data_IF_135860306731
#
_entry.id   IF_135860306731
#
_cell.length_a   1.000
_cell.length_b   1.000
_cell.length_c   1.000
_cell.angle_alpha   90.00
_cell.angle_beta   90.00
_cell.angle_gamma   90.00
#
_symmetry.space_group_name_H-M   'P 1'
#
loop_
_entity.id
_entity.type
_entity.pdbx_description
1 polymer ?
#
# COMPACT_ATOMS: atom_id res chain seq x y z
N UNK A 1 -20.62 7.94 -17.32
CA UNK A 1 -19.78 8.69 -16.62
C UNK A 1 -18.44 8.73 -17.75
N UNK A 2 -17.73 10.47 -18.25
CA UNK A 2 -16.73 10.39 -18.97
C UNK A 2 -15.27 9.81 -18.07
N UNK A 3 -14.67 8.86 -18.25
CA UNK A 3 -13.21 8.68 -17.38
C UNK A 3 -12.85 10.45 -17.60
N UNK A 4 -12.42 10.33 -16.00
CA UNK A 4 -11.07 11.82 -16.10
C UNK A 4 -9.73 11.36 -16.36
N UNK A 5 -9.15 11.13 -17.07
CA UNK A 5 -8.08 11.00 -17.26
C UNK A 5 -6.80 11.21 -16.17
N UNK A 6 -6.79 12.73 -15.88
CA UNK A 6 -6.32 13.27 -14.74
C UNK A 6 -6.79 12.26 -13.10
N UNK A 7 -7.53 11.67 -12.99
CA UNK A 7 -8.10 10.86 -11.81
C UNK A 7 -7.10 9.36 -11.79
N UNK A 8 -7.10 8.98 -12.84
CA UNK A 8 -6.02 7.55 -13.14
C UNK A 8 -4.75 8.53 -13.22
N UNK A 9 -4.22 9.03 -13.71
CA UNK A 9 -2.79 10.18 -13.70
C UNK A 9 -2.44 10.25 -12.42
N UNK A 10 -3.75 10.22 -11.55
CA UNK A 10 -3.69 10.79 -9.87
C UNK A 10 -2.97 9.58 -9.17
N UNK A 11 -3.75 8.44 -9.68
CA UNK A 11 -3.05 7.09 -8.94
C UNK A 11 -2.21 6.83 -9.47
N UNK A 12 -2.00 6.51 -10.34
CA UNK A 12 -0.27 6.41 -11.02
C UNK A 12 0.67 7.33 -10.55
N UNK A 13 0.53 8.21 -10.38
CA UNK A 13 1.81 9.48 -9.32
C UNK A 13 1.59 8.73 -8.00
N UNK A 14 0.72 8.42 -7.26
CA UNK A 14 0.99 8.28 -5.70
C UNK A 14 1.47 6.66 -5.75
N UNK A 15 1.05 6.05 -6.73
CA UNK A 15 2.08 4.44 -6.54
C UNK A 15 3.62 4.49 -6.66
N UNK A 16 3.71 5.45 -7.76
CA UNK A 16 5.50 5.99 -8.54
C UNK A 16 5.83 6.43 -7.08
N UNK A 17 5.06 7.21 -6.77
CA UNK A 17 5.79 8.46 -5.70
C UNK A 17 6.36 7.26 -4.53
N UNK A 18 5.01 6.38 -4.43
CA UNK A 18 5.24 5.60 -2.94
C UNK A 18 6.70 4.35 -3.28
N UNK A 19 6.91 4.01 -4.48
CA UNK A 19 7.74 2.81 -5.05
C UNK A 19 8.97 4.10 -5.49
N UNK A 20 9.24 5.62 -5.47
CA UNK A 20 10.47 6.40 -5.14
C UNK A 20 10.82 6.53 -3.84
N UNK A 21 9.31 6.99 -2.63
CA UNK A 21 9.94 8.34 -1.63
C UNK A 21 9.35 7.31 -0.39
N UNK A 22 8.80 5.61 -0.55
CA UNK A 22 9.10 4.87 0.44
C UNK A 22 7.70 5.37 1.32
N UNK A 23 6.85 6.50 0.79
CA UNK A 23 5.90 6.86 1.43
C UNK A 23 4.66 7.21 0.63
N UNK A 24 3.26 7.78 0.54
CA UNK A 24 2.71 7.95 -0.06
C UNK A 24 2.99 10.00 -0.41
N UNK A 25 2.48 10.34 -1.65
CA UNK A 25 2.20 11.98 -1.44
C UNK A 25 0.66 12.39 -0.85
N UNK A 26 1.72 13.38 0.10
CA UNK A 26 0.68 14.49 0.81
C UNK A 26 -0.40 14.85 -0.72
N UNK A 27 -1.29 15.00 -0.21
CA UNK A 27 -2.45 16.58 -1.59
C UNK A 27 -1.85 17.37 -1.95
N UNK A 28 -1.19 18.32 -1.15
CA UNK A 28 -0.34 19.42 -1.88
C UNK A 28 0.69 19.12 -3.05
N UNK A 29 1.25 17.91 -2.23
CA UNK A 29 2.66 17.04 -3.42
C UNK A 29 1.57 17.03 -4.43
N UNK A 30 0.86 16.24 -4.37
CA UNK A 30 0.09 15.68 -5.81
C UNK A 30 -0.61 17.51 -6.28
N UNK A 31 -1.01 17.97 -5.75
CA UNK A 31 -2.00 19.79 -6.47
C UNK A 31 -0.46 19.93 -7.34
N UNK A 32 0.65 20.10 -6.53
CA UNK A 32 1.61 20.89 -7.24
C UNK A 32 2.17 20.09 -8.35
N UNK A 33 2.58 18.63 -8.64
CA UNK A 33 2.80 17.56 -9.55
C UNK A 33 1.76 18.17 -10.58
N UNK A 34 0.28 18.13 -10.59
CA UNK A 34 -0.64 18.23 -11.81
C UNK A 34 -0.94 19.97 -12.46
N UNK A 35 -0.35 20.64 -11.00
CA UNK A 35 -0.90 22.30 -11.71
C UNK A 35 -2.52 22.66 -11.00
N UNK A 36 -2.69 21.83 -9.97
CA UNK A 36 -4.13 21.81 -9.84
C UNK A 36 -4.60 22.70 -8.44
N UNK A 37 -5.46 22.97 -7.89
CA UNK A 37 -5.50 23.11 -6.54
C UNK A 37 -5.48 22.09 -5.72
N UNK A 38 -5.43 22.36 -4.58
CA UNK A 38 -5.58 21.75 -3.37
C UNK A 38 -7.28 20.94 -3.12
N UNK A 39 -8.21 21.68 -2.95
CA UNK A 39 -9.25 20.95 -3.21
C UNK A 39 -9.53 20.27 -4.17
N UNK A 40 -9.46 20.42 -5.80
CA UNK A 40 -9.25 19.98 -6.83
C UNK A 40 -8.32 18.44 -6.60
N UNK A 41 -7.17 18.23 -5.52
CA UNK A 41 -6.11 16.91 -6.05
C UNK A 41 -7.27 16.31 -4.50
N UNK A 42 -7.93 16.95 -3.29
CA UNK A 42 -8.46 16.36 -2.34
C UNK A 42 -9.64 15.92 -3.20
N UNK A 43 -10.79 16.19 -3.97
CA UNK A 43 -11.11 15.06 -4.43
C UNK A 43 -10.94 14.37 -5.58
N UNK A 44 -9.76 14.26 -6.35
CA UNK A 44 -9.44 13.10 -6.57
C UNK A 44 -9.02 11.87 -6.01
N UNK A 45 -8.46 12.51 -4.56
CA UNK A 45 -7.99 11.53 -3.23
C UNK A 45 -9.51 10.88 -2.93
N UNK A 46 -10.54 11.12 -3.22
CA UNK A 46 -11.68 10.83 -2.18
C UNK A 46 -12.68 10.18 -3.77
N UNK A 47 -12.55 10.61 -4.46
CA UNK A 47 -12.99 9.44 -5.66
C UNK A 47 -12.20 8.46 -5.59
N UNK A 48 -11.12 8.47 -5.49
CA UNK A 48 -9.69 7.39 -5.71
C UNK A 48 -10.21 6.14 -4.45
N UNK A 49 -10.43 6.91 -3.57
CA UNK A 49 -11.18 6.53 -2.41
C UNK A 49 -12.19 5.29 -2.30
N UNK A 50 -13.58 6.21 -2.91
CA UNK A 50 -14.51 5.57 -2.81
C UNK A 50 -14.79 4.48 -4.45
N UNK A 51 -13.64 4.08 -5.10
CA UNK A 51 -13.65 3.52 -6.19
C UNK A 51 -12.59 2.44 -5.52
N UNK A 52 -12.23 2.21 -4.53
CA UNK A 52 -10.93 0.77 -3.55
C UNK A 52 -9.81 1.62 -4.79
N UNK A 53 -9.46 2.32 -4.79
CA UNK A 53 -8.11 2.55 -6.03
C UNK A 53 -7.01 2.55 -5.07
N UNK A 54 -7.16 3.40 -3.35
CA UNK A 54 -6.71 3.56 -2.15
C UNK A 54 -7.59 4.05 -1.19
N UNK A 55 -6.90 3.35 -0.06
CA UNK A 55 -8.17 4.06 1.05
C UNK A 55 -7.22 5.39 2.14
N UNK A 56 -8.07 6.10 2.45
CA UNK A 56 -7.71 7.27 3.29
C UNK A 56 -7.39 6.89 4.56
N UNK A 57 -7.04 7.63 5.51
CA UNK A 57 -7.16 7.67 6.67
C UNK A 57 -8.49 8.30 7.04
N UNK A 58 -9.58 7.78 8.15
CA UNK A 58 -10.72 8.28 8.24
C UNK A 58 -10.98 9.82 8.72
N UNK A 59 -11.73 10.48 7.90
CA UNK A 59 -12.08 11.83 8.07
C UNK A 59 -10.96 13.11 7.65
N UNK A 60 -9.48 12.57 7.00
CA UNK A 60 -8.81 13.31 6.11
C UNK A 60 -8.62 13.02 4.88
N UNK A 61 -7.77 13.42 4.38
CA UNK A 61 -7.40 12.87 2.79
C UNK A 61 -5.74 12.81 3.17
N UNK A 62 -5.01 12.03 4.24
CA UNK A 62 -4.51 11.33 4.47
C UNK A 62 -4.25 9.89 3.72
N UNK A 63 -3.81 9.36 2.59
CA UNK A 63 -3.53 7.90 2.25
C UNK A 63 -2.92 7.06 3.67
N UNK A 64 -4.11 6.03 3.64
CA UNK A 64 -3.65 5.20 4.55
C UNK A 64 -3.59 3.80 4.24
N UNK A 65 -3.31 3.39 3.07
CA UNK A 65 -3.23 2.13 2.30
C UNK A 65 -3.41 2.17 0.92
N UNK A 66 -2.46 1.86 0.13
CA UNK A 66 -2.06 1.97 -1.34
C UNK A 66 -1.44 0.39 -1.53
N UNK A 67 -2.64 -0.52 -1.55
CA UNK A 67 -2.01 -1.95 -1.87
C UNK A 67 -1.21 -1.77 -2.83
N UNK A 68 0.19 -2.63 -2.80
CA UNK A 68 0.82 -3.48 -1.69
C UNK A 68 1.13 -2.78 -0.19
N UNK A 69 1.24 -1.13 -0.64
CA UNK A 69 1.96 0.01 0.11
C UNK A 69 1.17 0.34 1.22
N UNK A 70 1.55 0.25 2.52
CA UNK A 70 0.68 1.34 3.81
C UNK A 70 1.37 2.58 3.67
N UNK A 71 0.62 3.19 4.17
CA UNK A 71 1.50 4.93 3.91
C UNK A 71 1.31 5.35 5.70
N UNK A 72 1.54 4.00 6.39
CA UNK A 72 1.55 4.33 8.23
C UNK A 72 3.17 2.99 8.17
N UNK A 73 3.78 3.10 9.28
CA UNK A 73 4.40 2.03 10.17
C UNK A 73 3.54 1.00 10.68
N UNK A 74 4.21 -0.37 10.17
CA UNK A 74 3.72 -1.24 10.46
C UNK A 74 4.50 -2.65 11.02
N UNK A 75 3.86 -3.61 11.57
CA UNK A 75 4.96 -4.89 11.88
C UNK A 75 5.15 -5.63 10.37
N UNK A 76 4.98 -5.28 9.21
CA UNK A 76 5.23 -6.06 8.00
C UNK A 76 6.29 -4.98 7.15
N UNK A 77 7.48 -4.86 7.44
CA UNK A 77 8.65 -4.22 6.87
C UNK A 77 9.34 -4.74 5.48
N UNK A 78 9.20 -4.65 4.44
CA UNK A 78 9.69 -5.21 3.14
C UNK A 78 10.99 -4.09 2.93
N UNK A 79 12.43 -4.91 3.25
CA UNK A 79 13.44 -4.22 2.56
C UNK A 79 13.80 -4.59 1.09
N UNK A 80 13.84 -3.60 -0.34
CA UNK A 80 14.14 -3.08 -1.53
C UNK A 80 14.19 -2.69 -2.13
N UNK A 81 15.55 -2.85 -3.13
CA UNK A 81 16.40 -1.76 -3.82
C UNK A 81 16.56 -0.63 -3.18
N UNK A 82 17.48 -1.33 -1.79
CA UNK A 82 17.94 -0.09 -0.83
C UNK A 82 17.31 0.68 0.03
N UNK A 83 15.85 0.34 0.12
CA UNK A 83 14.77 0.84 0.73
C UNK A 83 13.81 0.07 1.79
N UNK A 84 12.99 0.61 2.47
CA UNK A 84 12.40 -0.01 3.73
C UNK A 84 10.83 0.32 2.98
N UNK A 85 9.79 -0.29 3.03
CA UNK A 85 8.40 0.15 2.71
C UNK A 85 8.00 -1.10 3.48
N UNK A 86 6.42 -0.51 3.93
CA UNK A 86 5.54 -1.04 4.94
C UNK A 86 4.11 -1.57 3.99
N UNK A 87 3.93 -2.80 4.88
CA UNK A 87 2.94 -3.26 4.33
C UNK A 87 1.39 -3.40 5.11
N UNK A 88 0.23 -3.26 3.98
CA UNK A 88 -0.39 -3.19 5.35
C UNK A 88 -1.17 -4.86 5.98
N UNK A 89 -0.86 -5.80 5.42
CA UNK A 89 -0.65 -7.36 5.73
C UNK A 89 0.53 -7.82 6.03
N UNK A 90 0.34 -9.43 6.30
CA UNK A 90 1.03 -10.26 6.13
C UNK A 90 0.69 -10.89 4.42
N UNK A 91 0.04 -10.74 3.78
CA UNK A 91 -0.28 -11.04 1.83
C UNK A 91 0.39 -9.77 1.40
N UNK A 92 -0.30 -8.25 1.62
CA UNK A 92 0.78 -7.36 1.03
C UNK A 92 1.82 -7.12 0.96
N UNK A 93 2.61 -7.89 1.86
CA UNK A 93 4.49 -7.51 2.34
C UNK A 93 4.53 -8.44 0.90
N UNK A 94 4.34 -9.52 0.50
CA UNK A 94 4.58 -10.64 -0.58
C UNK A 94 4.55 -9.62 -1.60
N UNK A 95 3.59 -8.51 -2.02
CA UNK A 95 3.00 -7.87 -2.74
C UNK A 95 4.13 -6.96 -3.39
N UNK A 96 4.40 -6.09 -2.25
CA UNK A 96 5.20 -5.42 -2.50
C UNK A 96 6.70 -5.05 -3.78
N UNK A 97 7.28 -6.34 -3.18
CA UNK A 97 9.02 -6.85 -4.33
C UNK A 97 8.33 -7.40 -5.45
N UNK A 98 6.88 -7.68 -5.69
CA UNK A 98 6.43 -8.48 -6.69
C UNK A 98 6.05 -6.80 -7.92
N UNK A 99 5.39 -6.05 -7.00
CA UNK A 99 4.90 -4.55 -7.70
C UNK A 99 6.43 -3.89 -7.56
N UNK A 100 7.67 -4.07 -7.57
CA UNK A 100 8.70 -3.23 -7.87
C UNK A 100 9.14 -4.09 -8.51
N UNK A 101 9.08 -5.22 -9.11
CA UNK A 101 10.01 -6.43 -9.58
C UNK A 101 11.55 -6.67 -9.18
N UNK A 102 11.42 -6.70 -8.10
CA UNK A 102 12.32 -6.63 -7.10
C UNK A 102 12.68 -7.89 -5.89
N UNK A 103 14.31 -8.37 -5.78
CA UNK A 103 14.26 -9.29 -4.83
C UNK A 103 13.85 -8.48 -3.63
N UNK A 104 13.44 -8.76 -2.12
CA UNK A 104 13.39 -8.80 -0.89
C UNK A 104 13.62 -9.44 0.46
N UNK A 105 13.67 -8.60 1.39
CA UNK A 105 14.05 -9.49 2.81
C UNK A 105 12.88 -8.26 3.60
N UNK A 106 12.06 -9.78 4.04
CA UNK A 106 10.74 -9.08 5.13
C UNK A 106 10.98 -9.45 6.34
N UNK A 107 10.69 -8.07 7.09
CA UNK A 107 10.95 -9.04 8.41
C UNK A 107 9.03 -8.42 8.63
N UNK A 108 8.69 -9.38 9.73
CA UNK A 108 7.27 -9.59 10.19
C UNK A 108 6.90 -9.79 11.72
N UNK A 109 6.10 -10.16 12.32
CA UNK A 109 5.66 -10.43 13.39
C UNK A 109 4.42 -11.57 13.20
N UNK A 110 4.29 -12.85 14.15
CA UNK A 110 3.71 -13.39 14.12
C UNK A 110 2.22 -13.03 15.26
N UNK A 111 1.08 -12.99 14.43
CA UNK A 111 -0.52 -12.57 15.49
C UNK A 111 -0.16 -12.97 16.59
N UNK A 112 0.11 -14.63 16.95
CA UNK A 112 -0.47 -15.40 17.93
C UNK A 112 0.30 -15.15 18.86
N UNK A 113 2.08 -15.37 18.86
CA UNK A 113 2.99 -14.91 19.48
C UNK A 113 3.75 -13.79 19.76
N UNK A 114 3.87 -12.67 19.15
CA UNK A 114 5.02 -11.74 18.44
C UNK A 114 6.06 -11.92 18.38
N UNK A 115 6.21 -13.13 18.22
CA UNK A 115 7.69 -13.56 17.65
C UNK A 115 8.16 -12.66 16.38
N UNK A 116 9.20 -12.57 16.51
CA UNK A 116 9.62 -12.25 15.01
C UNK A 116 10.01 -13.04 14.32
N UNK A 117 9.75 -12.86 12.92
CA UNK A 117 9.76 -13.63 11.64
C UNK A 117 10.69 -13.01 10.22
N UNK A 118 11.46 -13.76 9.79
CA UNK A 118 12.24 -12.75 8.66
C UNK A 118 11.69 -14.08 7.19
N UNK A 119 11.29 -13.53 6.09
CA UNK A 119 11.34 -13.95 5.38
C UNK A 119 12.27 -13.89 3.79
N UNK A 120 12.74 -14.09 2.74
CA UNK A 120 12.64 -13.49 1.60
C UNK A 120 12.51 -13.82 0.27
N UNK A 121 12.50 -12.81 -0.32
CA UNK A 121 11.15 -13.32 -1.39
C UNK A 121 12.82 -12.83 -2.94
N UNK A 122 13.18 -14.30 -3.52
CA UNK A 122 14.35 -14.38 -4.31
C UNK A 122 14.11 -14.70 -6.16
N UNK A 123 14.33 -14.04 -7.23
CA UNK A 123 13.72 -14.65 -8.06
C UNK A 123 12.21 -14.93 -8.22
N UNK A 124 11.35 -14.22 -7.68
CA UNK A 124 9.67 -14.16 -7.72
C UNK A 124 9.81 -15.56 -6.81
N UNK A 125 10.06 -15.73 -5.59
CA UNK A 125 9.67 -17.22 -4.63
C UNK A 125 10.11 -17.12 -3.06
N UNK A 126 9.30 -17.17 -2.56
CA UNK A 126 9.24 -17.01 -0.90
C UNK A 126 10.25 -18.24 -0.74
N UNK A 127 11.51 -18.44 0.03
CA UNK A 127 12.52 -18.92 0.65
C UNK A 127 11.97 -19.62 1.80
N UNK A 128 10.93 -19.56 2.60
CA UNK A 128 10.38 -20.26 3.78
C UNK A 128 9.04 -20.46 3.07
N UNK A 129 8.57 -21.71 2.96
CA UNK A 129 6.98 -21.94 1.91
C UNK A 129 6.54 -22.46 3.37
N UNK A 130 6.57 -22.84 4.73
CA UNK A 130 5.92 -23.73 5.61
C UNK A 130 5.08 -22.48 6.15
N UNK A 131 5.56 -21.40 6.15
CA UNK A 131 4.62 -20.20 6.86
C UNK A 131 3.22 -20.06 6.28
N UNK A 132 2.79 -19.60 7.13
CA UNK A 132 0.80 -19.57 6.53
C UNK A 132 0.28 -17.88 6.78
N UNK A 133 0.03 -17.45 6.21
CA UNK A 133 -0.78 -16.32 6.35
C UNK A 133 -2.71 -16.89 6.13
N UNK A 134 -3.02 -16.38 7.46
CA UNK A 134 -4.61 -16.10 8.08
C UNK A 134 -5.31 -15.07 7.24
N UNK A 135 -6.34 -15.13 6.73
CA UNK A 135 -7.52 -14.52 6.13
C UNK A 135 -8.68 -14.74 7.24
N UNK A 136 -8.72 -13.98 8.44
CA UNK A 136 -10.18 -13.67 9.13
C UNK A 136 -11.53 -13.58 8.36
N UNK A 137 -11.42 -12.62 7.82
CA UNK A 137 -12.21 -12.64 6.80
C UNK A 137 -12.18 -12.96 5.05
N UNK A 138 -13.89 -13.56 5.16
CA UNK A 138 -13.93 -13.62 3.45
C UNK A 138 -13.83 -12.55 2.86
N UNK A 139 -13.11 -12.68 1.55
CA UNK A 139 -12.75 -11.36 0.35
C UNK A 139 -13.75 -10.87 0.39
N UNK A 140 -14.86 -11.41 -0.18
CA UNK A 140 -16.36 -10.66 0.03
C UNK A 140 -16.61 -9.45 0.85
N UNK A 141 -16.35 -9.30 2.22
CA UNK A 141 -16.09 -8.70 3.40
C UNK A 141 -14.75 -7.65 3.70
N UNK A 142 -13.87 -7.63 2.66
CA UNK A 142 -13.30 -6.83 3.09
C UNK A 142 -13.20 -5.15 2.93
N UNK A 143 -13.99 -5.11 2.31
CA UNK A 143 -14.67 -3.37 2.56
C UNK A 143 -15.72 -2.82 2.79
N UNK A 144 -15.90 -4.14 4.44
CA UNK A 144 -16.82 -3.47 5.26
C UNK A 144 -16.20 -2.80 6.35
N UNK A 145 -15.05 -3.72 6.35
CA UNK A 145 -13.86 -2.38 7.44
C UNK A 145 -12.28 -3.07 6.96
N UNK A 146 -11.89 -2.36 5.89
CA UNK A 146 -10.73 -3.04 5.16
C UNK A 146 -9.27 -2.62 6.46
N UNK A 147 -9.44 -2.18 7.37
CA UNK A 147 -8.52 -2.05 8.61
C UNK A 147 -8.66 -2.90 9.46
N UNK A 148 -9.80 -4.02 9.39
CA UNK A 148 -9.81 -5.14 10.39
C UNK A 148 -10.05 -6.56 9.62
N UNK A 149 -9.21 -6.26 8.60
CA UNK A 149 -9.82 -7.43 7.26
C UNK A 149 -8.34 -8.18 7.38
#
# INVERSE_FOLDING_TARGET
MTDNPLLWQTRHFVYAHIAETTRPPRVDETAAHFRISIEEASQLYTELNNRHSFFLEPDTVAIRMANPFSGIPTDFKVHANGKTYFANCAWDMLGIPAALHCDAVIDAVFTESNESVQLEVKDGKVTNGDLLVHFPLAFSHWYDDLVFT
#
